data_IF_395529292984
#
_entry.id   IF_395529292984
#
_cell.length_a   1.000
_cell.length_b   1.000
_cell.length_c   1.000
_cell.angle_alpha   90.00
_cell.angle_beta   90.00
_cell.angle_gamma   90.00
#
_symmetry.space_group_name_H-M   'P 1'
#
loop_
_entity.id
_entity.type
_entity.pdbx_description
1 polymer ?
#
# COMPACT_ATOMS: atom_id res chain seq x y z
N UNK A 1 10.01 -14.34 19.85
CA UNK A 1 9.79 -13.46 20.53
C UNK A 1 8.81 -12.57 19.43
N UNK A 2 7.24 -12.52 19.92
CA UNK A 2 6.74 -11.73 18.94
C UNK A 2 7.19 -10.22 18.91
N UNK A 3 7.95 -9.31 18.33
CA UNK A 3 8.11 -7.77 18.52
C UNK A 3 6.33 -7.25 18.56
N UNK A 4 6.33 -6.32 19.54
CA UNK A 4 4.89 -5.63 19.76
C UNK A 4 5.15 -4.69 18.12
N UNK A 5 4.17 -4.88 17.75
CA UNK A 5 3.56 -4.26 16.03
C UNK A 5 3.81 -2.31 17.01
N UNK A 6 4.23 -1.66 16.60
CA UNK A 6 4.18 -0.32 16.69
C UNK A 6 3.06 0.59 16.18
N UNK A 7 2.19 1.28 17.16
CA UNK A 7 1.48 2.09 16.51
C UNK A 7 2.01 3.02 15.61
N UNK A 8 0.73 3.61 14.32
CA UNK A 8 1.34 4.85 13.96
C UNK A 8 0.55 5.96 14.15
N UNK A 9 1.08 6.90 14.85
CA UNK A 9 0.38 7.90 15.64
C UNK A 9 0.62 9.24 15.19
N UNK A 10 -0.97 9.45 14.76
CA UNK A 10 -1.51 10.92 13.99
C UNK A 10 -2.03 11.67 15.07
N UNK A 11 -1.32 12.84 14.74
CA UNK A 11 -2.46 14.29 15.39
C UNK A 11 -3.55 14.48 14.80
N UNK A 12 -4.48 14.74 15.57
CA UNK A 12 -5.99 14.79 15.45
C UNK A 12 -6.17 15.66 13.67
N UNK A 13 -5.44 16.83 13.42
CA UNK A 13 -5.21 17.75 12.43
C UNK A 13 -5.14 17.25 11.24
N UNK A 14 -4.03 15.88 11.15
CA UNK A 14 -3.33 15.16 10.05
C UNK A 14 -4.72 14.25 9.89
N UNK A 15 -5.04 13.45 10.65
CA UNK A 15 -6.25 12.54 10.82
C UNK A 15 -7.58 13.24 9.60
N UNK A 16 -8.18 14.31 10.22
CA UNK A 16 -9.08 15.00 10.20
C UNK A 16 -8.48 15.52 8.52
N UNK A 17 -7.20 16.10 8.08
CA UNK A 17 -6.74 16.43 6.53
C UNK A 17 -7.18 15.52 5.70
N UNK A 18 -6.41 14.09 5.70
CA UNK A 18 -6.53 13.15 5.17
C UNK A 18 -8.18 12.88 5.08
N UNK A 19 -9.38 12.59 5.62
CA UNK A 19 -10.12 12.68 5.43
C UNK A 19 -10.91 13.55 4.65
N UNK A 20 -10.47 14.69 4.66
CA UNK A 20 -11.05 15.89 3.98
C UNK A 20 -10.47 16.23 2.64
N UNK A 21 -9.29 15.75 2.40
CA UNK A 21 -9.09 15.13 1.32
C UNK A 21 -9.79 14.05 0.37
N UNK A 22 -9.59 12.75 1.06
CA UNK A 22 -10.35 12.12 0.45
C UNK A 22 -11.83 12.62 -0.25
N UNK A 23 -12.33 13.20 0.67
CA UNK A 23 -13.89 13.75 0.26
C UNK A 23 -13.99 14.65 -0.64
N UNK A 24 -13.11 15.53 -0.59
CA UNK A 24 -12.68 16.45 -1.70
C UNK A 24 -12.18 15.96 -2.79
N UNK A 25 -11.52 14.93 -3.07
CA UNK A 25 -11.03 14.05 -4.54
C UNK A 25 -12.10 12.87 -4.94
N UNK A 26 -13.18 12.45 -4.29
CA UNK A 26 -14.06 11.38 -4.59
C UNK A 26 -14.93 12.29 -5.66
N UNK A 27 -14.96 11.29 -6.88
CA UNK A 27 -14.83 9.75 -7.32
C UNK A 27 -13.26 9.38 -7.79
N UNK A 28 -12.11 9.84 -7.69
CA UNK A 28 -10.77 9.78 -7.54
C UNK A 28 -10.29 9.77 -6.45
N UNK A 29 -9.10 8.54 -6.66
CA UNK A 29 -8.39 8.31 -5.50
C UNK A 29 -7.32 9.94 -5.00
N UNK A 30 -7.53 10.04 -3.92
CA UNK A 30 -6.39 10.98 -3.91
C UNK A 30 -4.84 10.41 -3.38
N UNK A 31 -3.87 11.18 -3.52
CA UNK A 31 -2.67 10.48 -2.51
C UNK A 31 -1.79 12.05 -2.12
N UNK A 32 -1.06 11.65 -1.34
CA UNK A 32 0.23 12.27 -0.51
C UNK A 32 0.86 11.88 0.16
N UNK A 33 1.91 12.69 1.07
CA UNK A 33 2.84 12.37 1.73
C UNK A 33 2.58 12.94 3.23
N UNK A 34 3.29 12.16 4.29
CA UNK A 34 3.43 12.57 5.57
C UNK A 34 5.04 12.36 6.10
N UNK A 35 5.29 13.71 6.64
CA UNK A 35 6.74 14.14 7.04
C UNK A 35 6.51 13.27 8.91
N UNK A 36 7.53 12.87 9.07
CA UNK A 36 7.57 12.46 10.76
C UNK A 36 8.53 11.29 10.82
N UNK A 37 8.52 11.17 11.93
CA UNK A 37 9.93 9.81 12.72
C UNK A 37 9.38 9.07 13.91
N UNK A 38 9.72 7.64 13.72
CA UNK A 38 9.18 7.04 14.65
C UNK A 38 8.03 6.61 14.51
N UNK A 39 7.02 6.61 13.49
CA UNK A 39 5.58 6.28 13.64
C UNK A 39 4.99 7.45 14.09
N UNK A 40 5.51 8.74 14.38
CA UNK A 40 4.79 9.66 14.55
C UNK A 40 4.44 11.12 13.47
N UNK A 41 3.47 11.39 12.90
CA UNK A 41 3.28 12.26 11.93
C UNK A 41 3.17 13.61 12.18
N UNK A 42 4.33 14.84 11.51
CA UNK A 42 4.29 15.91 12.11
C UNK A 42 3.42 16.84 10.65
N UNK A 43 3.65 16.15 9.86
CA UNK A 43 3.42 17.19 8.76
C UNK A 43 2.82 16.50 7.90
N UNK A 44 1.55 16.60 7.09
CA UNK A 44 1.22 16.55 5.59
C UNK A 44 1.16 17.23 4.45
N UNK A 45 1.46 16.53 3.27
CA UNK A 45 1.32 17.50 1.96
C UNK A 45 1.22 16.50 1.19
N UNK A 46 -0.49 16.82 0.67
CA UNK A 46 -1.14 16.71 -0.47
C UNK A 46 -0.48 16.67 -1.80
N UNK A 47 -0.58 15.32 -2.40
CA UNK A 47 -0.15 15.35 -3.54
C UNK A 47 -1.42 15.19 -4.86
N UNK A 48 -0.58 15.45 -5.80
CA UNK A 48 -1.47 15.00 -6.96
C UNK A 48 -1.35 13.65 -7.37
N UNK A 49 -2.59 13.18 -7.54
CA UNK A 49 -2.89 11.85 -8.24
C UNK A 49 -2.35 11.90 -9.95
N UNK A 50 -1.45 11.63 -10.48
CA UNK A 50 -0.82 10.96 -11.91
C UNK A 50 -1.38 9.90 -12.06
N UNK A 51 -2.38 8.60 -11.91
CA UNK A 51 -2.11 7.73 -11.93
C UNK A 51 -3.31 7.97 -13.48
N UNK A 52 -3.32 7.13 -14.42
CA UNK A 52 -4.15 7.12 -15.93
C UNK A 52 -5.85 6.99 -15.18
N UNK A 53 -5.96 5.53 -14.52
CA UNK A 53 -7.41 5.30 -14.03
C UNK A 53 -7.02 5.81 -12.45
N UNK A 54 -7.71 7.44 -12.15
CA UNK A 54 -7.24 7.56 -10.69
C UNK A 54 -8.80 7.09 -10.15
N UNK A 55 -9.67 6.21 -10.50
CA UNK A 55 -10.37 5.74 -9.80
C UNK A 55 -10.36 4.81 -8.76
N UNK A 56 -9.38 3.60 -9.37
CA UNK A 56 -8.54 2.60 -8.49
C UNK A 56 -7.62 2.54 -8.72
N UNK A 57 -6.57 3.83 -8.52
CA UNK A 57 -4.80 3.85 -8.28
C UNK A 57 -4.66 4.59 -7.98
N UNK A 58 -3.93 5.15 -7.55
CA UNK A 58 -3.10 6.79 -7.73
C UNK A 58 -1.26 6.26 -8.28
N UNK A 59 -0.86 7.56 -8.22
CA UNK A 59 0.42 7.57 -8.82
C UNK A 59 0.89 8.72 -8.03
N UNK A 60 1.74 9.17 -6.99
CA UNK A 60 2.07 10.39 -6.31
C UNK A 60 3.13 11.06 -7.30
N UNK A 61 2.60 12.25 -7.52
CA UNK A 61 3.36 13.17 -8.37
C UNK A 61 4.96 13.13 -7.50
N UNK A 62 5.72 13.00 -9.00
CA UNK A 62 7.73 13.12 -8.21
C UNK A 62 7.82 14.57 -7.70
N UNK A 63 7.09 15.74 -7.66
CA UNK A 63 7.53 16.62 -6.41
C UNK A 63 7.27 16.89 -5.67
N UNK A 64 6.27 15.86 -4.95
CA UNK A 64 5.54 15.83 -4.24
C UNK A 64 6.46 14.46 -2.79
N UNK A 65 6.55 13.80 -3.80
CA UNK A 65 7.81 12.44 -3.45
C UNK A 65 9.21 12.87 -3.05
N UNK A 66 9.41 14.60 -4.42
CA UNK A 66 10.67 15.05 -3.83
C UNK A 66 11.26 15.34 -2.35
N UNK A 67 9.73 15.67 -1.98
CA UNK A 67 9.81 16.21 -0.53
C UNK A 67 10.50 15.76 0.33
N UNK A 68 10.85 14.23 0.58
CA UNK A 68 12.04 13.25 1.32
C UNK A 68 13.22 14.05 1.51
N UNK A 69 14.03 14.72 0.66
CA UNK A 69 14.97 15.51 1.08
C UNK A 69 15.20 16.16 1.79
N UNK A 70 13.64 17.28 1.51
CA UNK A 70 13.70 18.17 2.53
C UNK A 70 13.39 17.72 3.91
N UNK A 71 12.71 16.88 3.88
CA UNK A 71 12.35 16.12 5.43
C UNK A 71 13.93 15.44 5.72
N UNK A 72 14.47 14.67 5.21
CA UNK A 72 15.79 14.17 5.43
C UNK A 72 16.77 15.33 6.28
N UNK A 73 17.00 16.46 5.31
CA UNK A 73 17.53 17.63 6.11
C UNK A 73 16.97 17.88 7.02
N UNK A 74 16.42 17.92 7.07
CA UNK A 74 15.26 18.68 8.58
C UNK A 74 15.54 17.46 9.30
N UNK A 75 16.28 16.21 9.51
CA UNK A 75 16.17 15.47 10.42
C UNK A 75 14.95 14.63 10.43
N UNK A 76 14.05 14.52 9.59
CA UNK A 76 12.41 13.77 9.93
C UNK A 76 12.62 12.37 8.43
N UNK A 77 11.65 12.20 8.33
CA UNK A 77 11.71 11.28 6.98
C UNK A 77 10.15 11.44 6.15
N UNK A 78 10.44 10.59 5.08
CA UNK A 78 8.88 10.65 4.48
C UNK A 78 8.11 9.04 5.17
N UNK A 79 7.78 9.53 6.26
CA UNK A 79 7.22 8.59 7.02
C UNK A 79 6.09 7.61 6.72
N UNK A 80 5.02 8.23 5.75
CA UNK A 80 3.80 7.37 5.17
C UNK A 80 3.68 7.72 4.10
N UNK A 81 3.34 7.66 2.95
CA UNK A 81 2.33 7.27 1.99
C UNK A 81 0.87 7.57 2.09
N UNK A 82 0.15 8.23 1.98
CA UNK A 82 -1.24 8.12 1.84
C UNK A 82 -1.92 8.34 0.58
N UNK A 83 -3.08 7.71 0.74
CA UNK A 83 -4.16 7.61 -0.50
C UNK A 83 -5.91 7.07 0.06
N UNK A 84 -6.45 7.79 -0.73
CA UNK A 84 -8.34 7.01 -0.51
C UNK A 84 -8.50 5.95 -1.02
N UNK A 85 -9.36 4.75 -0.41
CA UNK A 85 -10.25 4.06 -1.38
C UNK A 85 -11.74 4.64 -1.11
N UNK A 86 -12.19 5.19 -2.63
CA UNK A 86 -13.38 5.73 -2.71
C UNK A 86 -14.74 5.56 -2.40
N UNK A 87 -14.56 3.91 -2.68
CA UNK A 87 -15.81 2.54 -2.74
C UNK A 87 -15.33 1.37 -1.94
N UNK A 88 -14.15 1.44 -1.26
CA UNK A 88 -13.77 0.04 -0.66
C UNK A 88 -13.14 -0.01 0.25
N UNK A 89 -12.80 -1.12 1.15
CA UNK A 89 -12.05 -1.09 2.62
C UNK A 89 -11.01 -0.53 2.71
N UNK A 90 -10.69 -0.13 4.17
CA UNK A 90 -9.29 0.57 4.10
C UNK A 90 -8.26 -0.53 4.08
N UNK A 91 -8.29 -1.11 3.25
CA UNK A 91 -7.22 -2.66 3.00
C UNK A 91 -6.28 -2.30 1.74
N UNK A 92 -5.27 -2.54 2.01
CA UNK A 92 -4.19 -2.50 0.32
C UNK A 92 -4.87 -3.67 -0.45
N UNK A 93 -4.89 -3.14 -2.06
CA UNK A 93 -5.07 -4.42 -3.09
C UNK A 93 -4.25 -4.80 -3.53
N UNK A 94 -4.00 -5.49 -4.83
CA UNK A 94 -2.93 -5.99 -5.51
C UNK A 94 -2.91 -5.23 -6.16
N UNK A 95 -3.12 -3.53 -6.44
CA UNK A 95 -2.42 -3.34 -7.36
C UNK A 95 -1.35 -1.40 -6.40
N UNK A 96 -2.28 -1.69 -4.82
CA UNK A 96 -1.16 -0.71 -4.35
C UNK A 96 -0.12 -1.71 -3.80
N UNK A 97 -0.51 -3.11 -3.40
CA UNK A 97 1.14 -3.95 -3.50
C UNK A 97 1.79 -4.17 -4.39
N UNK A 98 1.26 -4.01 -5.90
CA UNK A 98 2.31 -3.62 -7.09
C UNK A 98 3.57 -2.04 -6.75
N UNK A 99 2.80 -0.97 -6.30
CA UNK A 99 3.02 0.20 -6.41
C UNK A 99 3.82 0.61 -4.52
N UNK A 100 4.43 -0.62 -4.11
CA UNK A 100 4.84 -0.16 -3.04
C UNK A 100 6.16 0.06 -3.07
N UNK A 101 6.81 1.00 -3.55
CA UNK A 101 8.17 0.80 -4.04
C UNK A 101 8.87 1.37 -2.78
N UNK A 102 8.55 2.21 -1.61
CA UNK A 102 9.01 2.63 -0.74
C UNK A 102 8.73 1.78 0.91
N UNK A 103 9.38 0.60 0.84
CA UNK A 103 9.15 -0.55 1.76
C UNK A 103 9.46 0.39 2.84
N UNK A 104 10.18 0.94 3.40
CA UNK A 104 10.84 1.76 4.66
C UNK A 104 9.68 2.80 5.17
N UNK A 105 8.57 3.30 4.35
CA UNK A 105 7.45 4.13 5.16
C UNK A 105 6.19 3.34 5.09
N UNK A 106 5.29 4.10 5.81
CA UNK A 106 4.10 3.51 6.16
C UNK A 106 3.08 3.34 5.04
N UNK A 107 2.05 2.84 4.59
CA UNK A 107 1.14 3.04 3.76
C UNK A 107 -0.16 3.17 4.37
N UNK A 108 -0.94 4.57 4.39
CA UNK A 108 -1.91 4.38 5.23
C UNK A 108 -2.89 4.85 4.21
N UNK A 109 -4.18 4.11 4.20
CA UNK A 109 -5.43 4.36 3.54
C UNK A 109 -6.61 4.77 4.05
N UNK A 110 -7.19 5.73 3.44
CA UNK A 110 -8.27 6.23 3.91
C UNK A 110 -9.52 5.86 3.38
N UNK A 111 -10.65 4.67 3.33
CA UNK A 111 -11.70 4.59 3.14
C UNK A 111 -13.16 5.55 3.39
N UNK A 112 -13.68 5.41 2.20
CA UNK A 112 -15.30 5.86 2.00
C UNK A 112 -15.83 5.19 1.72
N UNK A 113 -15.65 3.72 1.72
CA UNK A 113 -17.27 2.68 2.01
C UNK A 113 -18.18 3.49 1.84
N UNK A 114 -18.07 3.60 3.70
CA UNK A 114 -19.14 4.25 4.70
C UNK A 114 -18.97 6.10 4.75
N UNK A 115 -19.25 7.22 3.67
CA UNK A 115 -18.89 8.50 3.67
C UNK A 115 -19.07 9.16 5.25
N UNK A 116 -19.76 8.57 6.01
CA UNK A 116 -20.79 8.91 7.25
C UNK A 116 -19.42 8.77 8.09
N UNK A 117 -18.71 7.49 8.07
CA UNK A 117 -17.71 6.81 8.85
C UNK A 117 -16.12 6.30 8.38
N UNK A 118 -15.42 7.62 7.69
CA UNK A 118 -14.27 7.54 7.28
C UNK A 118 -13.21 6.53 8.03
N UNK A 119 -12.80 5.08 7.26
CA UNK A 119 -11.86 4.68 8.07
C UNK A 119 -10.34 4.66 7.64
N UNK A 120 -9.16 5.44 8.47
CA UNK A 120 -8.06 5.09 8.00
C UNK A 120 -6.80 4.25 8.85
N UNK A 121 -6.53 3.05 8.13
CA UNK A 121 -6.02 2.22 8.49
C UNK A 121 -4.01 2.36 7.66
N UNK A 122 -3.29 1.52 8.53
CA UNK A 122 -1.84 1.77 8.06
C UNK A 122 -1.26 0.58 7.92
N UNK A 123 -0.37 0.74 6.87
CA UNK A 123 0.17 -0.58 6.66
C UNK A 123 1.83 -0.64 5.72
N UNK A 124 2.68 -1.77 6.27
CA UNK A 124 4.26 -1.90 5.86
C UNK A 124 3.46 -3.15 4.88
N UNK A 125 4.42 -2.57 3.71
CA UNK A 125 4.22 -2.99 2.52
C UNK A 125 5.51 -3.15 2.04
N UNK A 126 6.07 -4.87 2.32
CA UNK A 126 7.38 -5.81 1.82
C UNK A 126 7.71 -6.07 0.73
N UNK A 127 8.02 -5.31 -0.48
CA UNK A 127 8.07 -6.55 -1.31
C UNK A 127 9.11 -7.52 -1.20
N UNK A 128 9.23 -8.59 -1.66
CA UNK A 128 10.33 -9.32 -1.94
C UNK A 128 10.46 -9.87 -3.85
N UNK A 129 11.65 -10.41 -3.78
CA UNK A 129 12.09 -10.69 -5.53
C UNK A 129 12.33 -12.13 -5.20
N UNK A 130 11.75 -13.33 -4.95
CA UNK A 130 12.15 -14.47 -5.27
C UNK A 130 12.29 -14.88 -6.70
N UNK A 131 12.51 -15.74 -6.95
CA UNK A 131 13.03 -16.66 -8.50
C UNK A 131 12.08 -17.36 -8.43
N UNK A 132 11.51 -17.34 -9.48
CA UNK A 132 9.36 -17.98 -9.20
C UNK A 132 9.23 -18.43 -10.46
N UNK A 133 8.98 -19.86 -10.79
CA UNK A 133 8.18 -20.08 -12.44
C UNK A 133 6.72 -19.86 -12.53
N UNK A 134 7.01 -18.50 -12.81
CA UNK A 134 5.21 -17.71 -12.97
C UNK A 134 4.74 -18.32 -14.02
N UNK A 135 5.42 -19.24 -14.87
CA UNK A 135 4.28 -19.71 -15.99
C UNK A 135 3.46 -21.07 -15.56
N UNK A 136 3.83 -21.96 -14.63
CA UNK A 136 3.34 -22.83 -13.79
C UNK A 136 2.69 -22.07 -12.59
N UNK A 137 2.94 -21.11 -11.98
CA UNK A 137 2.14 -20.85 -10.90
C UNK A 137 0.80 -19.88 -11.45
N UNK A 138 1.01 -19.38 -12.65
CA UNK A 138 -0.33 -18.53 -13.43
C UNK A 138 -1.12 -20.16 -13.72
N UNK A 139 -0.72 -20.79 -13.66
CA UNK A 139 -1.77 -22.27 -14.41
C UNK A 139 -2.03 -23.19 -13.16
N UNK A 140 -1.20 -23.07 -12.16
CA UNK A 140 -2.13 -23.65 -10.80
C UNK A 140 -2.51 -22.55 -9.95
N UNK A 141 -2.46 -21.74 -10.10
CA UNK A 141 -3.27 -20.27 -9.02
C UNK A 141 -4.28 -19.66 -9.38
N UNK A 142 -5.34 -19.14 -8.83
CA UNK A 142 -6.37 -18.15 -9.46
C UNK A 142 -6.05 -16.81 -9.34
N UNK A 143 -5.28 -16.42 -10.10
CA UNK A 143 -4.28 -15.10 -10.60
C UNK A 143 -5.51 -14.43 -11.09
N UNK A 144 -5.83 -13.10 -10.40
CA UNK A 144 -6.88 -12.64 -11.05
C UNK A 144 -6.24 -10.63 -11.27
N UNK A 145 -6.47 -10.57 -13.28
CA UNK A 145 -6.27 -9.60 -13.70
C UNK A 145 -6.88 -8.32 -12.85
N UNK A 146 -6.31 -7.26 -12.14
CA UNK A 146 -6.75 -5.86 -11.83
C UNK A 146 -6.64 -4.90 -12.09
N UNK A 147 -5.60 -4.79 -13.13
CA UNK A 147 -5.38 -4.05 -14.50
C UNK A 147 -5.00 -4.36 -15.51
N UNK A 148 -5.37 -3.63 -16.65
CA UNK A 148 -4.66 -4.80 -18.09
C UNK A 148 -2.98 -4.69 -17.93
N UNK A 149 -3.02 -5.62 -17.72
CA UNK A 149 -1.59 -6.48 -18.03
C UNK A 149 -1.28 -6.83 -16.22
N UNK A 150 -1.79 -6.59 -15.67
CA UNK A 150 -1.40 -6.76 -14.36
C UNK A 150 -2.17 -7.51 -13.46
N UNK A 151 -1.22 -8.54 -12.92
CA UNK A 151 -2.49 -10.00 -12.13
C UNK A 151 -2.15 -9.90 -10.53
N UNK A 152 -2.65 -10.16 -9.86
CA UNK A 152 -3.03 -10.68 -8.41
C UNK A 152 -3.55 -11.48 -7.65
N UNK A 153 -2.99 -12.43 -7.00
CA UNK A 153 -2.95 -13.30 -6.24
C UNK A 153 -3.12 -12.86 -4.38
N UNK A 154 -4.13 -12.79 -4.04
CA UNK A 154 -4.10 -12.29 -2.67
C UNK A 154 -4.06 -13.91 -1.48
N UNK A 155 -2.65 -13.71 -0.53
CA UNK A 155 -3.28 -15.02 0.27
C UNK A 155 -3.34 -14.44 2.20
N UNK A 156 -4.42 -14.47 2.69
CA UNK A 156 -4.54 -13.94 4.33
C UNK A 156 -3.63 -15.00 5.54
N UNK A 157 -3.07 -13.90 6.18
CA UNK A 157 -2.86 -14.60 7.12
C UNK A 157 -3.21 -15.35 7.59
N UNK A 158 -2.44 -16.56 7.90
CA UNK A 158 -3.13 -17.73 9.07
C UNK A 158 -3.37 -18.72 8.00
N UNK A 159 -3.44 -18.41 7.09
CA UNK A 159 -4.30 -19.62 5.81
C UNK A 159 -3.63 -20.77 5.57
N UNK A 160 -3.61 -21.28 4.59
CA UNK A 160 -2.92 -22.20 4.28
C UNK A 160 -1.79 -21.34 3.13
N UNK A 161 -0.70 -21.59 3.06
CA UNK A 161 0.06 -21.15 1.64
C UNK A 161 -0.05 -22.42 0.63
N UNK A 162 -0.12 -21.88 -0.39
CA UNK A 162 -0.44 -22.49 -1.67
C UNK A 162 1.04 -23.24 -2.17
N UNK A 163 0.61 -24.61 -2.18
CA UNK A 163 1.85 -25.55 -2.66
C UNK A 163 2.83 -24.67 -3.15
N UNK A 164 3.29 -24.64 -4.63
CA UNK A 164 3.61 -24.02 -5.31
C UNK A 164 5.06 -22.48 -4.70
N UNK A 165 4.67 -22.34 -3.32
CA UNK A 165 4.57 -20.91 -2.79
C UNK A 165 5.44 -21.14 -1.78
N UNK A 166 5.24 -22.86 -0.84
CA UNK A 166 6.13 -23.02 0.34
C UNK A 166 7.19 -22.88 0.29
N UNK A 167 8.30 -23.46 -0.83
CA UNK A 167 9.76 -22.77 -0.71
C UNK A 167 9.80 -21.49 -0.70
N UNK A 168 9.30 -20.62 -0.89
CA UNK A 168 9.53 -19.23 -1.10
C UNK A 168 9.05 -18.12 0.43
N UNK A 169 7.81 -19.21 0.83
CA UNK A 169 7.47 -18.48 1.88
C UNK A 169 7.16 -19.26 3.11
N UNK A 170 7.84 -18.37 3.84
CA UNK A 170 8.21 -19.29 5.17
C UNK A 170 7.50 -19.31 6.45
N UNK A 171 6.62 -17.73 6.52
CA UNK A 171 6.07 -17.39 7.47
C UNK A 171 4.52 -17.22 7.39
N UNK A 172 3.96 -18.11 7.27
CA UNK A 172 1.96 -18.10 6.94
C UNK A 172 1.27 -17.03 7.68
N UNK A 173 2.06 -16.33 9.33
CA UNK A 173 1.61 -15.15 9.50
C UNK A 173 1.06 -14.33 9.14
N UNK A 174 1.56 -14.00 8.03
CA UNK A 174 1.75 -12.55 7.64
C UNK A 174 0.72 -12.84 6.60
N UNK A 175 -0.59 -11.76 5.97
CA UNK A 175 -1.06 -12.20 4.24
C UNK A 175 0.27 -11.10 3.42
N UNK A 176 -0.39 -11.53 2.71
CA UNK A 176 0.86 -11.43 1.12
C UNK A 176 0.11 -11.12 -0.23
N UNK A 177 0.74 -10.62 -1.35
CA UNK A 177 -0.01 -10.55 -2.67
C UNK A 177 1.18 -11.43 -3.03
N UNK A 178 1.35 -12.26 -4.36
CA UNK A 178 2.20 -12.31 -5.35
C UNK A 178 1.20 -11.28 -6.35
N UNK A 179 1.88 -10.69 -7.08
CA UNK A 179 1.84 -9.55 -8.25
C UNK A 179 2.73 -9.85 -9.11
N UNK A 180 2.15 -9.73 -10.47
CA UNK A 180 2.98 -9.42 -11.63
C UNK A 180 2.53 -8.92 -12.66
N UNK A 181 3.23 -8.41 -13.63
CA UNK A 181 3.15 -7.98 -15.05
C UNK A 181 3.16 -8.52 -16.25
N UNK A 182 2.59 -8.45 -17.49
CA UNK A 182 2.96 -8.96 -18.41
C UNK A 182 3.19 -7.73 -19.66
N UNK A 183 3.61 -8.08 -20.47
CA UNK A 183 3.97 -7.31 -21.61
C UNK A 183 3.38 -7.61 -22.93
N UNK A 184 3.13 -6.72 -24.07
CA UNK A 184 2.42 -7.02 -24.91
C UNK A 184 2.11 -8.39 -25.89
N UNK A 185 3.30 -9.14 -25.39
CA UNK A 185 3.34 -10.89 -25.68
C UNK A 185 2.69 -11.54 -24.80
N UNK A 186 2.40 -11.28 -23.70
CA UNK A 186 1.77 -11.95 -22.45
C UNK A 186 2.39 -12.50 -21.48
N UNK A 187 4.24 -12.62 -21.92
CA UNK A 187 5.26 -13.00 -21.00
C UNK A 187 5.18 -12.25 -19.64
N UNK A 188 5.45 -12.40 -18.46
CA UNK A 188 5.77 -11.69 -17.18
C UNK A 188 7.22 -11.19 -17.64
N UNK A 189 7.27 -9.70 -17.06
CA UNK A 189 7.99 -8.87 -17.30
C UNK A 189 8.65 -9.02 -15.65
N UNK A 190 8.02 -8.39 -14.70
CA UNK A 190 8.13 -8.20 -13.45
C UNK A 190 7.26 -9.08 -12.36
N UNK A 191 7.93 -10.16 -11.67
CA UNK A 191 6.85 -10.31 -10.29
C UNK A 191 7.58 -10.00 -8.94
N UNK A 192 6.58 -9.81 -7.99
CA UNK A 192 7.56 -10.07 -6.33
C UNK A 192 6.20 -10.38 -5.51
N UNK A 193 6.33 -10.95 -4.58
CA UNK A 193 5.56 -11.20 -3.10
C UNK A 193 5.63 -9.79 -2.25
N UNK A 194 4.82 -9.69 -2.36
CA UNK A 194 4.32 -8.18 -0.70
C UNK A 194 3.92 -8.61 -0.15
N UNK A 195 4.71 -8.79 1.33
CA UNK A 195 4.19 -9.34 2.44
C UNK A 195 3.23 -7.38 2.76
N UNK A 196 2.31 -8.34 3.89
CA UNK A 196 1.20 -7.05 4.31
C UNK A 196 1.57 -7.16 5.92
N UNK A 197 1.81 -6.00 6.62
CA UNK A 197 2.02 -6.29 8.03
C UNK A 197 1.10 -5.11 8.63
N UNK A 198 -0.01 -4.88 9.39
CA UNK A 198 -0.91 -3.58 9.66
C UNK A 198 -0.17 -3.16 10.87
N UNK A 199 -0.23 -2.28 11.09
CA UNK A 199 0.16 -1.19 12.13
C UNK A 199 -1.07 -0.28 12.71
N UNK A 200 -1.26 -0.60 14.07
CA UNK A 200 -2.65 0.17 14.50
C UNK A 200 -2.66 1.99 14.61
N UNK A 201 -3.60 2.57 14.06
CA UNK A 201 -3.42 3.72 13.75
C UNK A 201 -3.98 4.39 15.35
N UNK A 202 -3.55 4.97 16.09
CA UNK A 202 -3.41 6.27 17.21
C UNK A 202 -3.13 7.27 16.74
N UNK A 203 -4.99 8.23 16.88
CA UNK A 203 -4.83 10.06 16.68
C UNK A 203 -4.59 10.35 18.52
N UNK A 204 -3.39 11.24 18.12
CA UNK A 204 -2.91 11.85 19.19
C UNK A 204 -3.88 13.46 19.39
N UNK A 205 -4.73 13.64 20.21
CA UNK A 205 -5.24 14.88 20.91
C UNK A 205 -4.75 16.34 21.28
#
# INVERSE_FOLDING_TARGET
MNTPIQPVILPQSIYDEIIAHARAGKPEEVCGVLRGRDSRAKELFRGRNIAEDKINNYTVDPQTLLRQFEFEDAGDAMMGIYHSHPVSVAYPSATDAWNAHYPDAYYLICSLEFDDAPVIRAFKMTPTFPDLDMEALRQALPFEEVRPGLFGLYVPAGGPIPEPLQSVVEDPSRAFYVVFNVNGAGKVDEHRIVFIEEHPVEVAG
#
